data_IF_984203620235
#
_entry.id   IF_984203620235
#
_cell.length_a   1.000
_cell.length_b   1.000
_cell.length_c   1.000
_cell.angle_alpha   90.00
_cell.angle_beta   90.00
_cell.angle_gamma   90.00
#
_symmetry.space_group_name_H-M   'P 1'
#
loop_
_entity.id
_entity.type
_entity.pdbx_description
1 polymer ?
#
# COMPACT_ATOMS: atom_id res chain seq x y z
N UNK A 1 22.55 -5.48 24.41
CA UNK A 1 20.59 -5.61 24.19
C UNK A 1 20.62 -6.40 22.80
N UNK A 2 20.03 -7.49 22.75
CA UNK A 2 19.31 -8.09 21.51
C UNK A 2 18.18 -7.73 21.20
N UNK A 3 18.32 -6.99 20.10
CA UNK A 3 17.04 -7.02 19.10
C UNK A 3 16.72 -8.22 18.77
N UNK A 4 15.35 -8.86 19.19
CA UNK A 4 14.70 -9.82 18.65
C UNK A 4 13.49 -9.47 17.99
N UNK A 5 13.47 -9.69 16.47
CA UNK A 5 12.75 -9.69 15.43
C UNK A 5 11.27 -10.25 15.87
N UNK A 6 10.27 -9.04 15.78
CA UNK A 6 8.70 -9.93 15.95
C UNK A 6 8.47 -9.98 14.35
N UNK A 7 7.91 -11.99 14.83
CA UNK A 7 7.14 -12.33 13.53
C UNK A 7 7.87 -13.84 13.00
N UNK A 8 7.44 -14.96 14.02
CA UNK A 8 7.66 -16.24 13.64
C UNK A 8 6.24 -16.53 13.13
N UNK A 9 5.66 -16.91 12.23
CA UNK A 9 4.56 -17.55 11.76
C UNK A 9 5.03 -19.26 12.00
N UNK A 10 4.44 -19.54 12.90
CA UNK A 10 4.39 -21.17 12.41
C UNK A 10 5.69 -21.86 12.43
N UNK A 11 6.30 -21.97 13.26
CA UNK A 11 6.74 -23.58 13.24
C UNK A 11 8.14 -24.19 12.76
N UNK A 12 9.30 -22.75 13.04
CA UNK A 12 10.41 -23.24 12.49
C UNK A 12 11.45 -22.53 13.28
N UNK A 13 11.73 -22.28 13.91
CA UNK A 13 13.02 -21.55 14.94
C UNK A 13 14.46 -21.47 14.39
N UNK A 14 14.39 -20.27 12.96
CA UNK A 14 15.78 -19.84 12.44
C UNK A 14 16.54 -18.96 13.77
N UNK A 15 17.22 -19.65 14.47
CA UNK A 15 18.10 -18.49 15.10
C UNK A 15 19.25 -17.83 14.37
N UNK A 16 19.03 -16.30 14.28
CA UNK A 16 20.16 -15.73 13.86
C UNK A 16 21.09 -14.87 14.85
N UNK A 17 22.54 -15.79 14.95
CA UNK A 17 23.60 -15.08 15.71
C UNK A 17 23.79 -14.09 15.21
N UNK A 18 24.06 -12.67 15.56
CA UNK A 18 24.64 -11.99 14.82
C UNK A 18 25.43 -11.41 15.95
N UNK A 19 27.14 -11.53 15.49
CA UNK A 19 28.23 -11.68 16.49
C UNK A 19 28.61 -10.38 15.78
N UNK A 20 28.13 -9.49 16.91
CA UNK A 20 29.06 -7.79 16.11
C UNK A 20 30.82 -8.13 16.11
N UNK A 21 31.29 -7.34 15.38
CA UNK A 21 33.06 -7.48 15.59
C UNK A 21 32.79 -6.23 14.36
N UNK A 22 33.74 -4.94 15.05
CA UNK A 22 33.69 -3.66 14.37
C UNK A 22 34.91 -4.12 13.56
N UNK A 23 35.19 -3.42 12.22
CA UNK A 23 36.32 -2.74 11.24
C UNK A 23 36.30 -3.36 10.17
N UNK A 24 36.03 -2.47 8.94
CA UNK A 24 36.33 -2.46 7.77
C UNK A 24 35.22 -2.06 6.56
N UNK A 25 35.76 -1.16 5.91
CA UNK A 25 35.15 -0.52 5.00
C UNK A 25 35.42 -1.48 3.65
N UNK A 26 34.29 -1.91 3.45
CA UNK A 26 33.93 -2.27 2.48
C UNK A 26 33.27 -1.86 1.29
N UNK A 27 33.15 -1.39 0.23
CA UNK A 27 32.63 -0.45 -0.67
C UNK A 27 31.74 -1.59 -1.15
N UNK A 28 30.64 -1.12 -1.21
CA UNK A 28 29.29 -1.52 -2.10
C UNK A 28 29.65 -1.54 -3.13
N UNK A 29 30.19 -2.38 -4.17
CA UNK A 29 30.48 -2.62 -5.27
C UNK A 29 28.44 -2.80 -5.71
N UNK A 30 28.17 -1.78 -7.12
CA UNK A 30 27.12 -2.16 -7.47
C UNK A 30 27.20 -3.19 -8.62
N UNK A 31 26.11 -4.25 -8.10
CA UNK A 31 25.64 -5.50 -8.54
C UNK A 31 25.37 -4.45 -10.11
N UNK A 32 26.41 -5.33 -11.20
CA UNK A 32 26.16 -4.84 -12.76
C UNK A 32 25.46 -5.96 -13.47
N UNK A 33 23.90 -4.71 -13.17
CA UNK A 33 22.57 -5.08 -13.78
C UNK A 33 22.90 -4.99 -15.47
N UNK A 34 23.19 -5.87 -16.40
CA UNK A 34 23.07 -6.26 -17.61
C UNK A 34 21.95 -5.63 -18.10
N UNK A 35 21.86 -4.08 -18.82
CA UNK A 35 21.09 -3.27 -19.27
C UNK A 35 20.28 -4.65 -20.62
N UNK A 36 19.18 -4.86 -20.50
CA UNK A 36 18.33 -5.56 -21.22
C UNK A 36 18.08 -4.87 -22.67
N UNK A 37 18.18 -5.47 -23.55
CA UNK A 37 18.63 -4.88 -25.55
C UNK A 37 17.02 -4.60 -25.24
N UNK A 38 16.87 -3.38 -26.24
CA UNK A 38 15.41 -3.03 -26.73
C UNK A 38 14.46 -3.81 -27.30
N UNK A 39 13.17 -3.95 -27.47
CA UNK A 39 12.09 -4.08 -28.12
C UNK A 39 11.73 -5.40 -28.43
N UNK A 40 11.24 -6.47 -27.12
CA UNK A 40 10.65 -7.02 -27.41
C UNK A 40 9.53 -7.35 -26.16
N UNK A 41 8.41 -8.14 -26.65
CA UNK A 41 7.53 -8.57 -25.37
C UNK A 41 8.42 -9.04 -24.34
N UNK A 42 9.19 -9.84 -24.27
CA UNK A 42 10.44 -10.81 -23.10
C UNK A 42 11.11 -9.46 -22.52
N UNK A 43 11.18 -8.44 -23.22
CA UNK A 43 11.84 -7.05 -22.73
C UNK A 43 11.43 -6.17 -21.94
N UNK A 44 10.22 -6.19 -22.01
CA UNK A 44 9.17 -5.24 -21.22
C UNK A 44 8.95 -6.48 -19.55
N UNK A 45 8.41 -7.72 -20.01
CA UNK A 45 8.22 -8.41 -19.05
C UNK A 45 8.82 -8.50 -18.02
N UNK A 46 10.77 -8.65 -18.78
CA UNK A 46 11.88 -8.64 -18.11
C UNK A 46 12.04 -7.85 -16.73
N UNK A 47 11.90 -6.47 -17.58
CA UNK A 47 12.02 -5.08 -17.17
C UNK A 47 11.05 -5.02 -16.00
N UNK A 48 9.92 -5.22 -16.00
CA UNK A 48 8.68 -5.23 -15.22
C UNK A 48 9.28 -6.30 -13.83
N UNK A 49 9.56 -7.14 -14.03
CA UNK A 49 10.37 -8.28 -12.83
C UNK A 49 11.51 -8.11 -12.35
N UNK A 50 12.64 -7.00 -13.03
CA UNK A 50 13.31 -6.66 -12.43
C UNK A 50 13.41 -5.75 -11.64
N UNK A 51 12.30 -5.04 -11.83
CA UNK A 51 11.69 -4.01 -11.01
C UNK A 51 10.89 -4.13 -9.69
N UNK A 52 10.42 -5.66 -9.65
CA UNK A 52 9.46 -6.18 -8.52
C UNK A 52 10.66 -6.85 -7.66
N UNK A 53 11.22 -7.71 -8.37
CA UNK A 53 12.28 -8.27 -7.79
C UNK A 53 13.35 -7.85 -6.62
N UNK A 54 13.94 -6.09 -7.27
CA UNK A 54 14.39 -5.46 -6.61
C UNK A 54 13.88 -4.82 -5.77
N UNK A 55 12.44 -4.72 -6.01
CA UNK A 55 11.26 -3.98 -4.46
C UNK A 55 11.51 -5.22 -3.62
N UNK A 56 10.63 -5.78 -3.98
CA UNK A 56 11.00 -7.24 -3.11
C UNK A 56 11.94 -7.33 -2.06
N UNK A 57 13.44 -7.19 -2.54
CA UNK A 57 14.66 -7.40 -2.11
C UNK A 57 14.92 -6.36 -0.81
N UNK A 58 14.16 -5.39 -0.88
CA UNK A 58 14.42 -4.39 -0.04
C UNK A 58 14.06 -4.61 1.37
N UNK A 59 12.89 -5.22 1.72
CA UNK A 59 12.56 -5.65 2.85
C UNK A 59 11.00 -5.08 3.14
N UNK A 60 10.16 -4.70 4.10
CA UNK A 60 9.16 -4.12 4.90
C UNK A 60 8.72 -2.67 4.17
N UNK A 61 8.33 -2.12 3.68
CA UNK A 61 8.27 -0.73 2.89
C UNK A 61 7.42 0.14 3.91
N UNK A 62 6.99 -0.01 4.93
CA UNK A 62 6.29 0.51 6.30
C UNK A 62 7.03 2.34 6.32
N UNK A 63 6.22 3.41 6.10
CA UNK A 63 6.60 4.40 6.46
C UNK A 63 7.05 4.74 7.06
N UNK A 64 8.43 5.72 6.91
CA UNK A 64 9.30 6.42 7.54
C UNK A 64 10.09 5.61 8.52
N UNK A 65 10.56 4.39 7.97
CA UNK A 65 11.78 3.49 8.59
C UNK A 65 13.14 3.23 7.46
N UNK A 66 13.84 2.89 7.43
CA UNK A 66 14.95 3.12 6.93
C UNK A 66 14.77 2.50 5.50
N UNK A 67 13.97 1.56 5.30
CA UNK A 67 13.24 0.56 4.44
C UNK A 67 12.71 1.38 3.15
N UNK A 68 11.66 2.53 3.82
CA UNK A 68 11.01 3.17 2.76
C UNK A 68 12.02 4.44 2.98
N UNK A 69 12.78 4.80 3.19
CA UNK A 69 14.05 5.78 3.02
C UNK A 69 15.34 5.43 1.85
N UNK A 70 15.11 4.16 1.77
CA UNK A 70 15.91 3.36 0.86
C UNK A 70 15.12 3.10 -0.56
N UNK A 71 13.81 2.59 -0.36
CA UNK A 71 12.89 2.43 -1.20
C UNK A 71 12.67 3.61 -2.03
N UNK A 72 12.92 4.71 -1.50
CA UNK A 72 12.74 6.44 -2.20
C UNK A 72 13.96 6.52 -2.72
N UNK A 73 15.06 7.12 -2.14
CA UNK A 73 16.35 6.55 -3.21
C UNK A 73 16.42 5.96 -4.07
N UNK A 74 15.97 4.76 -3.88
CA UNK A 74 16.32 3.55 -4.91
C UNK A 74 15.28 4.00 -5.87
N UNK A 75 13.79 4.32 -5.93
CA UNK A 75 13.37 4.58 -7.06
C UNK A 75 13.58 5.64 -7.51
N UNK A 76 14.19 6.56 -6.94
CA UNK A 76 14.75 8.24 -7.50
C UNK A 76 15.79 8.04 -8.54
N UNK A 77 16.75 7.33 -7.91
CA UNK A 77 17.77 6.68 -9.20
C UNK A 77 16.61 5.95 -10.49
N UNK A 78 16.14 4.96 -10.27
CA UNK A 78 15.39 4.62 -11.40
C UNK A 78 14.99 5.69 -12.26
N UNK A 79 14.53 6.18 -11.49
CA UNK A 79 14.02 7.58 -12.47
C UNK A 79 14.61 8.56 -13.04
N UNK A 80 16.03 8.43 -12.67
CA UNK A 80 17.25 9.07 -13.27
C UNK A 80 17.94 8.30 -14.15
N UNK A 81 18.12 6.96 -14.29
CA UNK A 81 18.03 5.72 -15.55
C UNK A 81 17.31 6.31 -16.78
N UNK A 82 16.17 6.61 -16.48
CA UNK A 82 15.47 7.34 -17.19
C UNK A 82 15.59 8.47 -18.17
N UNK A 83 16.70 9.03 -17.48
CA UNK A 83 16.63 10.56 -17.82
C UNK A 83 16.02 11.54 -17.94
N UNK A 84 15.11 11.72 -16.73
CA UNK A 84 14.11 12.17 -15.85
C UNK A 84 14.55 13.05 -14.14
N UNK A 85 15.03 13.87 -14.05
CA UNK A 85 15.64 14.65 -13.03
C UNK A 85 14.34 14.07 -11.64
N UNK A 86 14.86 13.31 -10.85
CA UNK A 86 13.64 13.08 -9.39
C UNK A 86 13.87 14.17 -8.64
N UNK A 87 12.84 14.10 -7.88
CA UNK A 87 13.31 14.96 -6.47
C UNK A 87 12.78 14.08 -5.48
N UNK A 88 13.15 14.68 -4.22
CA UNK A 88 12.88 13.72 -3.02
C UNK A 88 12.13 14.75 -1.81
N UNK A 89 10.31 14.20 -1.93
CA UNK A 89 10.15 15.73 -0.79
C UNK A 89 9.76 14.93 0.09
N UNK A 90 10.21 15.23 1.19
CA UNK A 90 10.11 15.18 2.56
C UNK A 90 8.69 15.29 3.39
N UNK A 91 8.30 14.69 4.19
CA UNK A 91 7.08 15.27 5.01
C UNK A 91 7.12 14.37 6.42
N UNK A 92 6.80 14.80 7.33
CA UNK A 92 7.20 13.96 8.92
C UNK A 92 5.84 13.40 9.35
N UNK A 93 6.09 12.79 10.50
CA UNK A 93 5.20 11.97 10.77
C UNK A 93 5.79 11.58 12.49
N UNK A 94 4.74 11.24 13.15
CA UNK A 94 5.43 10.29 14.67
C UNK A 94 5.03 9.25 14.11
N UNK A 95 5.68 8.53 13.95
CA UNK A 95 6.34 6.90 12.94
C UNK A 95 5.53 5.92 14.83
N UNK A 96 4.81 4.77 14.38
CA UNK A 96 4.74 3.97 15.58
C UNK A 96 5.47 2.65 15.18
N UNK A 97 6.06 2.50 16.63
CA UNK A 97 6.98 1.16 16.39
C UNK A 97 6.44 0.26 17.27
N UNK A 98 6.10 -0.60 17.48
CA UNK A 98 5.36 -1.89 17.71
C UNK A 98 6.82 -2.37 18.87
N UNK A 99 6.56 -2.19 20.28
CA UNK A 99 7.19 -3.20 20.93
C UNK A 99 6.75 -4.77 21.48
N UNK A 100 5.81 -4.77 22.28
CA UNK A 100 4.81 -6.24 22.71
C UNK A 100 3.75 -6.11 22.61
N UNK A 101 3.42 -6.77 21.56
CA UNK A 101 1.88 -7.28 20.92
C UNK A 101 1.50 -8.13 21.19
N UNK A 102 0.55 -8.85 21.86
CA UNK A 102 -0.13 -10.51 22.06
C UNK A 102 -1.39 -10.30 22.89
N UNK A 103 -2.18 -11.11 22.47
CA UNK A 103 -3.58 -11.64 23.53
C UNK A 103 -2.62 -13.21 24.12
N UNK A 104 -2.83 -12.96 25.13
CA UNK A 104 -3.22 -14.52 26.22
C UNK A 104 -4.18 -14.31 27.04
N UNK A 105 -4.50 -16.19 26.42
CA UNK A 105 -5.57 -16.55 27.30
C UNK A 105 -4.77 -18.18 28.16
N UNK A 106 -4.73 -17.99 29.56
CA UNK A 106 -4.18 -19.15 30.12
C UNK A 106 -2.70 -19.41 29.73
N UNK A 107 -2.36 -20.16 29.13
CA UNK A 107 -1.34 -20.56 28.87
C UNK A 107 -0.74 -20.31 27.35
N UNK A 108 -1.60 -19.91 26.33
CA UNK A 108 -1.55 -19.71 25.16
C UNK A 108 -1.02 -17.98 24.84
N UNK A 109 -0.08 -17.73 23.85
CA UNK A 109 0.09 -16.63 23.50
C UNK A 109 -0.13 -16.18 22.01
N UNK A 110 -0.81 -15.53 21.68
CA UNK A 110 -1.11 -15.01 20.17
C UNK A 110 -0.33 -13.86 19.84
N UNK A 111 0.52 -13.39 19.33
CA UNK A 111 1.52 -12.44 18.62
C UNK A 111 0.76 -11.65 17.52
N UNK A 112 0.74 -10.70 17.43
CA UNK A 112 -0.35 -10.03 16.86
C UNK A 112 0.48 -8.29 16.17
N UNK A 113 -0.03 -7.81 15.82
CA UNK A 113 0.73 -5.99 15.69
C UNK A 113 -0.58 -5.13 15.74
N UNK A 114 -0.19 -4.21 16.09
CA UNK A 114 -1.50 -3.25 16.75
C UNK A 114 -2.24 -2.42 15.25
N UNK A 115 -3.14 -2.27 15.50
CA UNK A 115 -3.58 -0.75 14.64
C UNK A 115 -3.29 -0.01 15.30
N UNK A 116 -2.24 0.69 14.16
CA UNK A 116 -1.56 1.88 13.83
C UNK A 116 -2.13 3.17 14.30
N UNK A 117 -3.54 3.30 14.42
CA UNK A 117 -4.20 4.61 14.30
C UNK A 117 -4.96 3.94 15.81
N UNK A 118 -5.33 3.31 16.58
CA UNK A 118 -5.99 3.17 17.87
C UNK A 118 -4.70 3.61 19.02
N UNK A 119 -5.06 3.23 20.44
CA UNK A 119 -4.68 3.25 21.41
C UNK A 119 -3.85 2.22 21.39
N UNK A 120 -2.95 2.40 22.74
CA UNK A 120 -2.14 1.60 23.36
C UNK A 120 -2.00 1.22 24.56
N UNK A 121 -1.15 -0.22 25.14
CA UNK A 121 -1.53 -0.13 26.58
C UNK A 121 -0.06 -0.34 27.21
N UNK A 122 0.19 -0.19 28.49
CA UNK A 122 1.42 -0.26 29.40
C UNK A 122 2.11 -1.89 28.84
N UNK A 123 2.45 -2.09 29.88
CA UNK A 123 3.16 -3.56 29.97
C UNK A 123 2.48 -4.73 30.88
N UNK A 124 1.45 -3.68 31.92
CA UNK A 124 0.48 -4.77 32.31
C UNK A 124 -0.78 -5.34 31.17
N UNK A 125 -1.31 -4.03 30.32
CA UNK A 125 -2.12 -4.51 29.59
C UNK A 125 -3.60 -4.42 29.81
N UNK A 126 -4.72 -4.83 29.25
CA UNK A 126 -5.86 -5.03 29.37
C UNK A 126 -6.34 -6.34 29.92
N UNK A 127 -6.69 -6.47 30.86
CA UNK A 127 -7.43 -7.96 31.38
C UNK A 127 -8.73 -8.08 31.68
N UNK A 128 -9.36 -9.32 31.18
CA UNK A 128 -10.86 -9.08 31.54
C UNK A 128 -11.16 -10.30 30.95
N UNK A 129 -12.81 -10.16 30.17
CA UNK A 129 -13.18 -11.51 29.63
C UNK A 129 -13.53 -11.17 28.11
N UNK A 130 -13.44 -12.36 27.50
CA UNK A 130 -13.28 -11.74 26.04
C UNK A 130 -15.20 -12.24 25.55
N UNK A 131 -15.25 -10.99 24.68
CA UNK A 131 -16.53 -11.11 24.00
C UNK A 131 -16.45 -11.13 22.61
N UNK A 132 -17.72 -11.05 21.60
CA UNK A 132 -18.04 -9.62 20.55
C UNK A 132 -18.17 -8.81 20.36
N UNK A 133 -17.45 -7.81 20.06
CA UNK A 133 -17.74 -6.54 19.89
C UNK A 133 -19.18 -6.37 20.01
N UNK A 134 -19.26 -5.18 20.88
CA UNK A 134 -20.49 -4.77 21.06
C UNK A 134 -21.56 -5.81 22.01
N UNK A 135 -20.84 -6.47 23.18
CA UNK A 135 -20.82 -7.18 24.39
C UNK A 135 -20.54 -6.70 25.02
N UNK A 136 -20.74 -7.04 26.82
CA UNK A 136 -20.25 -6.32 27.75
C UNK A 136 -18.92 -6.68 28.43
N UNK A 137 -18.24 -8.02 27.79
CA UNK A 137 -17.17 -7.91 27.63
C UNK A 137 -15.57 -7.14 27.58
N UNK A 138 -15.07 -7.14 28.68
CA UNK A 138 -13.42 -6.33 28.84
C UNK A 138 -13.01 -6.15 27.08
N UNK A 139 -13.13 -7.30 26.46
CA UNK A 139 -11.70 -7.03 25.55
C UNK A 139 -13.08 -7.79 24.35
N UNK A 140 -13.14 -7.12 23.42
CA UNK A 140 -14.27 -7.26 22.44
C UNK A 140 -13.45 -8.29 20.95
N UNK A 141 -13.80 -9.00 20.10
CA UNK A 141 -13.18 -9.83 19.35
C UNK A 141 -13.90 -9.02 18.12
N UNK A 142 -13.51 -8.34 16.95
CA UNK A 142 -14.24 -8.21 16.10
C UNK A 142 -13.43 -9.17 14.70
N UNK A 143 -14.28 -9.75 13.93
CA UNK A 143 -14.11 -10.67 12.66
C UNK A 143 -14.22 -9.59 11.39
N UNK A 144 -13.24 -9.03 10.78
CA UNK A 144 -14.28 -8.08 9.49
C UNK A 144 -13.91 -9.06 7.84
N UNK A 145 -14.65 -8.59 6.75
CA UNK A 145 -14.16 -9.63 6.09
C UNK A 145 -12.98 -8.92 5.40
N UNK A 146 -12.32 -9.63 4.05
CA UNK A 146 -11.28 -9.06 3.35
C UNK A 146 -11.59 -8.22 2.94
N UNK A 147 -10.92 -7.30 2.03
CA UNK A 147 -10.94 -6.22 1.41
C UNK A 147 -11.06 -6.60 -0.01
N UNK A 148 -11.51 -6.58 -0.65
CA UNK A 148 -12.50 -6.46 -2.08
C UNK A 148 -12.41 -5.14 -2.86
N UNK A 149 -12.10 -4.83 -4.34
CA UNK A 149 -12.55 -3.53 -4.79
C UNK A 149 -13.52 -3.29 -5.05
N UNK A 150 -14.44 -4.32 -5.49
CA UNK A 150 -15.76 -3.67 -5.72
C UNK A 150 -16.68 -3.90 -4.44
N UNK A 151 -16.38 -4.19 -3.17
CA UNK A 151 -17.11 -4.20 -2.20
C UNK A 151 -17.20 -2.41 -1.43
N UNK A 152 -18.34 -2.13 -0.85
CA UNK A 152 -18.28 -0.88 -0.18
C UNK A 152 -16.95 -0.89 0.73
N UNK A 153 -16.53 0.21 0.82
CA UNK A 153 -15.35 0.58 1.50
C UNK A 153 -16.21 1.13 3.16
N UNK A 154 -17.50 1.20 3.16
CA UNK A 154 -18.24 1.73 4.17
C UNK A 154 -18.33 0.22 5.22
N UNK A 155 -18.50 -0.79 4.54
CA UNK A 155 -18.65 -1.66 5.34
C UNK A 155 -17.79 -2.67 6.08
N UNK A 156 -16.57 -2.36 5.96
CA UNK A 156 -15.22 -2.93 6.22
C UNK A 156 -14.99 -1.72 7.20
N UNK A 157 -14.64 -0.45 6.93
CA UNK A 157 -14.54 0.57 7.85
C UNK A 157 -15.72 1.41 9.19
N UNK A 158 -16.86 0.46 8.50
CA UNK A 158 -17.95 0.59 9.52
C UNK A 158 -17.88 -0.13 10.74
N UNK A 159 -17.04 -1.21 10.97
CA UNK A 159 -16.88 -2.29 11.75
C UNK A 159 -15.90 -1.45 12.61
N UNK A 160 -14.87 -1.16 11.78
CA UNK A 160 -13.74 -1.00 12.69
C UNK A 160 -14.06 0.19 13.42
N UNK A 161 -14.81 1.49 12.56
CA UNK A 161 -15.23 2.56 13.38
C UNK A 161 -16.07 2.50 14.33
N UNK A 162 -17.05 1.41 14.37
CA UNK A 162 -17.38 0.79 15.15
C UNK A 162 -17.16 -0.12 16.78
N UNK A 163 -15.98 -0.55 16.38
CA UNK A 163 -15.07 -1.09 17.72
C UNK A 163 -14.38 -0.21 18.08
N UNK A 164 -13.86 1.26 17.43
CA UNK A 164 -13.35 2.17 17.99
C UNK A 164 -13.86 2.88 19.21
N UNK A 165 -15.44 2.88 18.69
CA UNK A 165 -16.32 3.95 19.88
C UNK A 165 -17.04 2.71 20.81
N UNK A 166 -16.88 1.28 20.33
CA UNK A 166 -17.22 0.51 22.10
C UNK A 166 -16.89 0.81 23.03
N UNK A 167 -17.26 0.16 24.17
CA UNK A 167 -17.08 0.21 25.21
C UNK A 167 -15.99 -0.68 26.15
N UNK A 168 -15.86 -1.78 24.70
CA UNK A 168 -14.47 -2.27 25.36
C UNK A 168 -13.36 -1.77 25.29
N UNK A 169 -12.70 -2.27 26.71
CA UNK A 169 -11.14 -1.73 26.90
C UNK A 169 -10.52 -2.35 26.36
N UNK A 170 -10.22 -3.06 25.64
CA UNK A 170 -8.98 -3.63 24.45
C UNK A 170 -9.75 -4.76 23.43
N UNK A 171 -9.92 -4.39 22.06
CA UNK A 171 -10.35 -5.01 21.00
C UNK A 171 -8.96 -5.87 19.95
N UNK A 172 -9.64 -6.98 19.85
CA UNK A 172 -9.09 -7.93 19.08
C UNK A 172 -9.27 -8.32 17.48
N UNK A 173 -8.82 -7.77 16.51
CA UNK A 173 -9.50 -7.50 15.05
C UNK A 173 -8.40 -8.83 14.63
N UNK A 174 -9.19 -9.49 14.06
CA UNK A 174 -9.52 -10.50 12.79
C UNK A 174 -10.22 -9.89 11.64
N UNK A 175 -8.98 -10.14 10.59
CA UNK A 175 -9.58 -10.18 9.14
C UNK A 175 -9.41 -11.44 8.28
N UNK A 176 -10.42 -11.55 8.14
CA UNK A 176 -10.75 -12.87 7.24
C UNK A 176 -10.08 -13.33 5.75
N UNK A 177 -9.62 -14.03 5.21
CA UNK A 177 -9.06 -14.22 3.82
C UNK A 177 -9.22 -15.61 3.35
N UNK A 178 -8.54 -15.52 2.51
CA UNK A 178 -9.30 -16.78 1.58
C UNK A 178 -7.33 -17.70 2.40
N UNK A 179 -6.51 -17.81 2.44
CA UNK A 179 -5.70 -17.62 2.98
C UNK A 179 -5.69 -17.53 4.47
N UNK A 180 -4.72 -18.71 5.30
CA UNK A 180 -4.43 -18.26 7.08
C UNK A 180 -3.07 -17.56 6.47
N UNK A 181 -3.59 -16.46 7.53
CA UNK A 181 -2.51 -15.53 7.66
C UNK A 181 -2.85 -14.28 8.30
N UNK A 182 -1.83 -13.26 8.91
CA UNK A 182 -2.22 -12.08 9.24
C UNK A 182 -2.26 -11.06 7.92
N UNK A 183 -3.49 -10.11 8.18
CA UNK A 183 -3.71 -9.35 7.63
C UNK A 183 -4.12 -8.05 7.99
N UNK A 184 -3.57 -6.59 7.80
CA UNK A 184 -3.52 -5.65 8.00
C UNK A 184 -4.35 -4.49 7.27
N UNK A 185 -4.83 -4.03 8.54
CA UNK A 185 -5.80 -2.99 8.26
C UNK A 185 -5.27 -1.48 8.10
N UNK A 186 -5.44 -0.79 7.23
CA UNK A 186 -4.36 1.31 7.12
C UNK A 186 -5.09 1.20 8.02
N UNK A 187 -4.06 2.00 8.39
CA UNK A 187 -4.84 3.24 10.08
C UNK A 187 -5.16 4.52 9.64
N UNK A 188 -6.39 4.44 8.88
CA UNK A 188 -6.84 5.88 8.08
C UNK A 188 -6.75 7.23 8.98
N UNK A 189 -7.17 6.80 10.36
CA UNK A 189 -6.87 7.42 11.36
C UNK A 189 -5.44 8.07 11.43
N UNK A 190 -4.64 7.95 11.30
CA UNK A 190 -3.25 7.99 11.78
C UNK A 190 -2.63 9.29 12.43
N UNK A 191 -3.22 10.33 12.01
CA UNK A 191 -3.18 12.00 12.08
C UNK A 191 -3.50 11.93 13.81
N UNK A 192 -5.15 11.35 13.86
CA UNK A 192 -6.06 11.61 15.08
C UNK A 192 -6.27 9.89 15.25
N UNK A 193 -5.34 9.55 15.97
CA UNK A 193 -5.67 8.28 16.51
C UNK A 193 -6.70 8.14 17.65
N UNK A 194 -7.56 7.35 17.81
CA UNK A 194 -8.41 7.07 18.73
C UNK A 194 -8.68 5.35 18.96
N UNK A 195 -9.75 5.26 20.10
CA UNK A 195 -10.40 4.32 20.51
C UNK A 195 -9.35 3.24 21.25
N UNK A 196 -10.05 2.47 21.78
CA UNK A 196 -8.95 1.22 22.75
C UNK A 196 -7.79 0.78 21.75
N UNK A 197 -6.99 0.10 22.67
CA UNK A 197 -5.97 -0.79 22.24
C UNK A 197 -6.72 -1.65 21.56
N UNK A 198 -6.25 -1.84 20.39
CA UNK A 198 -6.59 -3.04 19.02
C UNK A 198 -5.26 -3.68 18.28
N UNK A 199 -5.42 -4.89 18.32
CA UNK A 199 -4.47 -6.13 18.07
C UNK A 199 -5.21 -6.69 17.18
N UNK A 200 -3.95 -6.66 15.96
CA UNK A 200 -4.50 -7.71 14.74
C UNK A 200 -4.07 -9.03 14.77
N UNK A 201 -4.62 -9.83 14.58
CA UNK A 201 -4.30 -11.38 15.04
C UNK A 201 -4.11 -12.09 13.57
N UNK A 202 -3.76 -13.35 13.51
CA UNK A 202 -3.64 -14.15 12.10
C UNK A 202 -4.86 -14.47 12.37
N UNK A 203 -5.46 -15.06 11.15
CA UNK A 203 -6.98 -15.24 10.61
C UNK A 203 -7.21 -17.13 11.11
N UNK A 204 -5.54 -17.32 11.02
CA UNK A 204 -5.62 -18.64 11.65
C UNK A 204 -6.09 -19.44 12.95
N UNK A 205 -6.03 -18.25 13.69
CA UNK A 205 -6.55 -18.29 15.62
C UNK A 205 -7.95 -17.98 15.81
N UNK A 206 -8.80 -17.74 14.29
CA UNK A 206 -10.11 -17.85 14.31
C UNK A 206 -11.01 -18.93 15.08
N UNK A 207 -10.85 -20.00 15.05
CA UNK A 207 -11.82 -21.11 15.23
C UNK A 207 -11.31 -21.18 16.89
N UNK A 208 -10.41 -20.69 17.13
CA UNK A 208 -9.95 -21.24 18.74
C UNK A 208 -10.36 -20.26 19.46
N UNK A 209 -10.03 -18.54 18.82
CA UNK A 209 -10.99 -17.92 19.50
C UNK A 209 -11.95 -17.22 19.54
N UNK A 210 -13.10 -18.17 18.61
CA UNK A 210 -14.59 -18.25 18.90
C UNK A 210 -14.47 -19.47 20.23
N UNK A 211 -14.25 -20.48 20.10
CA UNK A 211 -14.08 -21.75 21.75
C UNK A 211 -13.65 -20.72 22.54
N UNK A 212 -12.39 -19.50 22.67
CA UNK A 212 -12.53 -18.76 24.01
C UNK A 212 -13.61 -18.04 23.90
N UNK A 213 -14.48 -17.35 23.05
CA UNK A 213 -15.43 -16.33 23.49
C UNK A 213 -16.68 -17.36 23.92
N UNK A 214 -16.88 -18.35 23.36
CA UNK A 214 -18.07 -19.20 23.82
C UNK A 214 -18.02 -19.58 25.58
N UNK A 215 -16.63 -19.66 25.88
CA UNK A 215 -16.73 -19.87 27.12
C UNK A 215 -16.71 -18.07 28.14
N UNK A 216 -16.48 -17.44 27.74
CA UNK A 216 -16.25 -16.01 27.78
C UNK A 216 -14.56 -15.99 28.67
N UNK A 217 -13.25 -16.66 28.22
CA UNK A 217 -12.22 -16.88 28.39
C UNK A 217 -11.69 -15.60 29.14
N UNK A 218 -10.74 -15.81 30.13
CA UNK A 218 -9.95 -14.39 30.85
C UNK A 218 -9.42 -14.74 30.08
N UNK A 219 -8.95 -12.99 29.16
CA UNK A 219 -7.59 -13.08 28.73
C UNK A 219 -6.73 -11.89 28.93
N UNK A 220 -5.63 -11.33 28.28
CA UNK A 220 -4.49 -10.46 28.93
C UNK A 220 -4.12 -9.84 27.34
N UNK A 221 -4.98 -8.62 27.09
CA UNK A 221 -4.25 -7.94 25.89
C UNK A 221 -3.05 -6.91 25.99
N UNK A 222 -2.41 -7.06 25.50
CA UNK A 222 -0.83 -6.06 25.63
C UNK A 222 -0.82 -5.61 24.30
N UNK A 223 -0.70 -3.89 23.78
CA UNK A 223 -0.65 -3.69 22.61
C UNK A 223 0.57 -2.28 23.30
N UNK A 224 1.62 -2.60 23.22
CA UNK A 224 2.51 -1.95 23.23
C UNK A 224 3.55 -1.27 22.05
N UNK A 225 3.50 0.17 21.82
CA UNK A 225 4.02 0.77 20.86
C UNK A 225 4.55 2.15 21.33
N UNK A 226 5.82 2.29 20.74
CA UNK A 226 6.37 3.94 20.57
C UNK A 226 6.09 4.33 19.66
N UNK A 227 5.42 6.10 19.95
CA UNK A 227 5.50 7.08 18.63
C UNK A 227 6.95 7.71 18.81
N UNK A 228 7.25 8.04 17.51
CA UNK A 228 8.65 8.43 17.37
C UNK A 228 8.64 9.34 16.45
N UNK A 229 9.47 10.55 16.58
CA UNK A 229 9.48 11.71 15.38
C UNK A 229 10.23 11.16 14.00
N UNK A 230 9.88 10.56 12.81
CA UNK A 230 10.43 10.29 11.38
C UNK A 230 10.53 11.14 10.78
N UNK A 231 10.36 10.53 9.23
CA UNK A 231 10.73 11.61 8.39
C UNK A 231 10.05 10.33 7.07
N UNK A 232 9.41 10.79 5.89
CA UNK A 232 9.34 9.55 5.12
C UNK A 232 9.38 10.63 3.25
N UNK A 233 9.38 10.49 2.34
CA UNK A 233 9.52 10.82 1.05
C UNK A 233 8.58 10.62 0.33
N UNK A 234 7.89 11.51 -0.47
CA UNK A 234 7.45 11.08 -1.89
C UNK A 234 8.66 10.91 -3.17
N UNK A 235 8.67 10.62 -3.89
CA UNK A 235 9.43 10.37 -4.76
C UNK A 235 8.68 11.21 -6.36
N UNK A 236 9.31 12.27 -6.98
CA UNK A 236 8.21 12.74 -7.39
C UNK A 236 9.26 13.24 -9.03
N UNK A 237 8.39 13.81 -10.19
CA UNK A 237 9.63 14.33 -10.86
C UNK A 237 8.58 14.48 -12.15
N UNK A 238 9.25 15.63 -12.87
CA UNK A 238 8.02 16.12 -14.41
C UNK A 238 8.70 15.91 -15.79
N UNK A 239 8.08 15.58 -16.66
CA UNK A 239 8.55 15.76 -18.13
C UNK A 239 7.75 17.13 -18.48
N UNK A 240 8.70 17.74 -18.84
CA UNK A 240 7.94 19.11 -19.49
C UNK A 240 7.20 18.99 -20.82
N UNK A 241 6.15 19.42 -21.16
CA UNK A 241 5.47 19.84 -22.61
C UNK A 241 5.91 20.53 -23.27
N UNK A 242 5.51 20.35 -24.55
CA UNK A 242 5.41 22.01 -25.37
C UNK A 242 4.88 22.66 -25.31
N UNK A 243 3.69 22.98 -24.79
CA UNK A 243 2.85 23.69 -24.25
C UNK A 243 2.30 24.33 -22.91
N UNK A 244 3.17 24.51 -22.16
CA UNK A 244 2.79 24.74 -20.89
C UNK A 244 1.58 25.64 -20.19
N UNK A 245 0.77 25.67 -21.36
CA UNK A 245 -0.67 26.49 -20.90
C UNK A 245 -1.83 25.51 -20.89
N UNK A 246 -1.36 24.14 -21.30
CA UNK A 246 -2.00 23.07 -21.69
C UNK A 246 -2.16 22.87 -19.67
N UNK A 247 -3.43 22.72 -19.66
CA UNK A 247 -3.59 21.67 -17.87
C UNK A 247 -2.20 20.25 -17.77
N UNK A 248 -1.58 20.30 -16.90
CA UNK A 248 -0.53 18.96 -16.80
C UNK A 248 -1.18 17.96 -16.69
N UNK A 249 -1.00 16.63 -16.52
CA UNK A 249 -1.51 15.31 -16.07
C UNK A 249 -0.73 14.70 -14.54
N UNK A 250 -1.31 14.69 -14.10
CA UNK A 250 -0.95 13.83 -13.13
C UNK A 250 -0.98 12.13 -12.83
N UNK A 251 0.26 12.07 -12.84
CA UNK A 251 0.58 9.92 -12.96
C UNK A 251 0.89 9.74 -11.40
N UNK A 252 -0.03 8.88 -10.63
CA UNK A 252 0.18 8.59 -9.13
C UNK A 252 0.03 7.18 -8.83
N UNK A 253 1.20 7.10 -8.02
CA UNK A 253 1.40 5.80 -7.41
C UNK A 253 1.85 5.63 -6.11
N UNK A 254 1.55 4.85 -5.12
CA UNK A 254 1.73 4.38 -3.65
C UNK A 254 3.12 3.36 -3.66
N UNK A 255 3.88 3.55 -3.39
CA UNK A 255 5.07 3.34 -2.84
C UNK A 255 5.58 2.37 -1.10
N UNK A 256 4.93 2.84 -0.08
CA UNK A 256 4.95 2.26 0.68
C UNK A 256 4.05 1.43 1.45
N UNK A 257 3.96 0.71 2.07
CA UNK A 257 3.03 -0.58 2.25
C UNK A 257 3.49 -1.29 3.69
N UNK A 258 2.52 -2.16 4.67
CA UNK A 258 3.10 -2.76 5.74
C UNK A 258 4.15 -3.75 5.51
N UNK A 259 3.82 -4.34 4.33
CA UNK A 259 5.46 -5.70 4.15
C UNK A 259 6.01 -5.13 2.98
N UNK A 260 6.47 -5.97 2.14
CA UNK A 260 6.97 -6.17 0.32
C UNK A 260 5.91 -5.39 -0.59
N UNK A 261 5.03 -6.10 0.10
CA UNK A 261 3.37 -5.91 -0.75
C UNK A 261 3.64 -6.06 -2.06
N UNK A 262 4.06 -6.91 -2.85
CA UNK A 262 4.64 -7.22 -4.51
C UNK A 262 3.59 -6.35 -5.49
N UNK A 263 2.32 -7.45 -5.10
CA UNK A 263 0.86 -7.04 -5.91
C UNK A 263 0.73 -5.88 -6.01
N UNK A 264 0.37 -5.44 -4.67
CA UNK A 264 -0.36 -4.12 -4.32
C UNK A 264 0.35 -2.79 -4.53
N UNK A 265 1.78 -2.81 -4.55
CA UNK A 265 2.50 -1.54 -4.65
C UNK A 265 3.85 -2.09 -5.76
N UNK A 266 4.26 -2.82 -6.12
CA UNK A 266 5.73 -3.07 -6.33
C UNK A 266 4.85 -3.28 -7.91
N UNK A 267 4.12 -3.81 -8.38
CA UNK A 267 3.19 -3.80 -9.60
C UNK A 267 2.97 -2.10 -10.27
N UNK A 268 2.72 -1.65 -9.03
CA UNK A 268 2.10 0.05 -9.26
C UNK A 268 3.62 0.85 -10.03
N UNK A 269 4.62 0.55 -9.04
CA UNK A 269 6.00 1.00 -8.78
C UNK A 269 6.51 0.80 -10.63
N UNK A 270 6.29 -0.55 -10.97
CA UNK A 270 6.79 -1.16 -12.15
C UNK A 270 6.30 -0.12 -13.28
N UNK A 271 4.93 -0.37 -13.15
CA UNK A 271 3.93 0.58 -14.30
C UNK A 271 4.40 1.64 -14.42
N UNK A 272 4.45 2.70 -13.17
CA UNK A 272 4.84 3.99 -13.18
C UNK A 272 6.04 4.23 -13.87
N UNK A 273 7.05 3.25 -13.62
CA UNK A 273 8.29 3.46 -14.39
C UNK A 273 8.23 3.55 -16.01
N UNK A 274 7.15 2.52 -15.99
CA UNK A 274 7.05 2.14 -17.57
C UNK A 274 6.42 3.73 -17.78
N UNK A 275 5.67 4.02 -17.45
CA UNK A 275 4.97 5.31 -17.95
C UNK A 275 6.02 6.29 -18.62
N UNK A 276 6.94 6.69 -17.25
CA UNK A 276 7.77 7.89 -17.69
C UNK A 276 8.91 7.29 -18.62
N UNK A 277 9.17 5.86 -19.00
CA UNK A 277 10.14 5.56 -19.77
C UNK A 277 9.40 6.13 -21.26
N UNK A 278 7.96 5.96 -21.54
CA UNK A 278 7.23 5.89 -22.64
C UNK A 278 7.52 7.84 -22.96
N UNK A 279 6.62 8.42 -22.19
CA UNK A 279 6.53 9.65 -22.18
C UNK A 279 8.08 10.55 -22.20
N UNK A 280 9.03 10.13 -21.85
CA UNK A 280 10.38 10.57 -21.58
C UNK A 280 10.83 10.69 -22.96
N UNK A 281 10.73 9.40 -23.59
CA UNK A 281 10.93 8.95 -25.27
C UNK A 281 10.14 9.73 -26.26
N UNK A 282 8.79 10.68 -25.76
CA UNK A 282 7.87 11.50 -26.68
C UNK A 282 7.97 13.19 -26.26
N UNK A 283 7.67 13.50 -27.17
CA UNK A 283 7.54 15.06 -26.69
C UNK A 283 6.20 15.62 -26.24
N UNK A 284 5.69 15.35 -24.90
CA UNK A 284 4.04 15.77 -24.61
C UNK A 284 3.92 17.03 -25.38
N UNK A 285 2.28 17.00 -25.15
CA UNK A 285 2.24 18.34 -25.40
C UNK A 285 2.03 19.27 -24.17
N UNK A 286 1.79 18.39 -23.09
CA UNK A 286 1.24 19.09 -21.54
C UNK A 286 2.61 18.85 -20.77
N UNK A 287 2.66 19.15 -19.72
CA UNK A 287 3.49 18.49 -18.50
C UNK A 287 2.95 17.58 -18.21
N UNK A 288 3.44 16.23 -17.69
CA UNK A 288 3.12 15.34 -17.10
C UNK A 288 3.93 15.34 -15.92
N UNK A 289 3.34 15.53 -14.60
CA UNK A 289 3.74 14.85 -13.03
C UNK A 289 4.30 13.76 -12.76
N UNK A 290 4.69 13.52 -11.92
CA UNK A 290 4.81 12.07 -11.63
C UNK A 290 4.69 12.01 -10.43
N UNK A 291 4.56 11.58 -8.83
CA UNK A 291 4.32 11.44 -7.71
C UNK A 291 4.43 9.70 -7.17
N UNK A 292 5.29 9.34 -6.55
CA UNK A 292 4.97 7.84 -6.02
C UNK A 292 5.15 8.10 -4.08
N UNK A 293 3.82 8.17 -3.38
CA UNK A 293 3.96 8.48 -2.38
C UNK A 293 4.79 7.69 -1.27
N UNK A 294 4.90 7.62 -0.05
CA UNK A 294 5.12 7.30 0.90
C UNK A 294 3.46 7.47 1.86
N UNK A 295 3.19 6.62 2.71
CA UNK A 295 2.39 7.01 3.90
C UNK A 295 0.86 6.70 3.44
N UNK A 296 0.59 5.58 2.21
CA UNK A 296 -0.61 4.59 1.49
C UNK A 296 -1.66 4.56 3.11
N UNK A 297 -0.55 3.30 3.61
CA UNK A 297 -1.49 2.74 4.46
C UNK A 297 -1.33 3.38 6.23
N UNK A 298 -0.98 4.56 6.29
CA UNK A 298 -1.24 5.42 7.28
C UNK A 298 -2.19 6.69 6.85
N UNK A 299 -2.90 6.68 5.83
CA UNK A 299 -4.08 7.28 5.74
C UNK A 299 -3.69 8.62 5.02
N UNK A 300 -2.85 8.13 3.59
CA UNK A 300 -2.26 8.50 2.51
C UNK A 300 -1.53 10.08 2.98
N UNK A 301 -0.72 9.98 3.68
CA UNK A 301 0.07 10.92 4.86
C UNK A 301 1.00 11.91 3.39
N UNK A 302 1.39 10.56 2.31
CA UNK A 302 2.12 11.65 1.58
C UNK A 302 1.42 12.61 0.45
N UNK A 303 -0.02 11.76 0.10
CA UNK A 303 -0.52 12.57 -0.94
C UNK A 303 -0.60 13.84 -0.05
N UNK A 304 -1.42 13.78 0.92
CA UNK A 304 -1.80 15.22 1.93
C UNK A 304 -0.85 16.26 1.75
N UNK A 305 0.64 15.43 1.78
CA UNK A 305 1.70 16.56 1.87
C UNK A 305 1.92 17.30 0.57
N UNK A 306 1.82 15.89 -0.18
CA UNK A 306 2.53 16.43 -1.83
C UNK A 306 1.06 18.02 -2.08
N UNK A 307 -0.46 17.62 -1.82
CA UNK A 307 -1.60 18.92 -1.77
C UNK A 307 -1.27 19.67 -1.34
N UNK A 308 -0.63 19.52 -0.20
CA UNK A 308 -0.70 20.36 1.07
C UNK A 308 0.33 21.99 0.48
N UNK A 309 1.17 21.36 -0.45
CA UNK A 309 2.28 22.15 -1.35
C UNK A 309 1.47 22.50 -2.72
N UNK A 310 0.70 22.40 -3.31
CA UNK A 310 0.10 22.23 -4.28
C UNK A 310 -0.97 22.28 -4.74
N UNK A 311 -2.20 23.32 -3.37
CA UNK A 311 -3.41 23.20 -2.97
C UNK A 311 -4.46 23.41 -4.69
N UNK A 312 -3.62 24.07 -5.74
CA UNK A 312 -4.40 24.53 -6.94
C UNK A 312 -4.57 23.44 -7.52
N UNK A 313 -3.61 22.48 -7.18
CA UNK A 313 -3.29 21.24 -8.32
C UNK A 313 -4.58 20.30 -9.10
N UNK A 314 -5.18 19.97 -7.32
CA UNK A 314 -6.30 19.19 -7.90
C UNK A 314 -6.64 19.44 -9.02
N UNK A 315 -7.31 20.73 -8.91
CA UNK A 315 -8.50 21.58 -9.97
C UNK A 315 -7.78 21.40 -10.85
N UNK A 316 -6.63 22.01 -10.88
CA UNK A 316 -5.84 22.75 -12.29
C UNK A 316 -4.97 21.31 -13.16
N UNK A 317 -5.36 19.85 -12.69
CA UNK A 317 -4.72 19.36 -13.52
C UNK A 317 -5.69 18.72 -14.55
N UNK A 318 -5.63 18.48 -15.29
CA UNK A 318 -6.54 18.03 -16.40
C UNK A 318 -7.40 15.88 -16.17
N UNK A 319 -6.41 15.59 -15.72
CA UNK A 319 -6.74 14.68 -15.09
C UNK A 319 -5.27 14.24 -13.96
N UNK A 320 -6.24 13.16 -13.01
CA UNK A 320 -5.17 12.63 -12.00
C UNK A 320 -4.98 10.94 -12.45
N UNK A 321 -4.30 10.22 -13.03
CA UNK A 321 -4.20 8.62 -13.20
C UNK A 321 -3.66 8.03 -12.39
N UNK A 322 -4.17 7.46 -11.32
CA UNK A 322 -3.86 6.31 -10.20
C UNK A 322 -3.74 4.86 -10.85
N UNK A 323 -2.44 4.49 -10.38
CA UNK A 323 -2.45 3.27 -10.75
C UNK A 323 -3.00 2.42 -9.67
N UNK A 324 -4.12 1.91 -9.29
CA UNK A 324 -4.59 1.28 -8.27
C UNK A 324 -4.16 -0.10 -7.81
N UNK A 325 -4.63 -0.72 -6.46
CA UNK A 325 -3.72 -1.85 -6.26
C UNK A 325 -4.04 -3.01 -7.09
N UNK A 326 -2.77 -3.90 -6.84
CA UNK A 326 -3.09 -5.40 -7.60
C UNK A 326 -2.63 -5.46 -8.79
N UNK A 327 -2.78 -4.63 -9.66
CA UNK A 327 -2.80 -4.96 -11.37
C UNK A 327 -2.22 -5.76 -12.25
N UNK A 328 -1.17 -6.47 -10.74
CA UNK A 328 -0.17 -7.46 -11.45
C UNK A 328 -0.39 -8.82 -10.72
N UNK A 329 -2.07 -9.14 -9.76
CA UNK A 329 -2.20 -10.26 -9.40
C UNK A 329 -2.91 -11.02 -10.17
N UNK A 330 -2.53 -12.70 -9.92
CA UNK A 330 -2.54 -13.50 -10.65
C UNK A 330 -4.38 -13.50 -10.61
N UNK A 331 -5.14 -13.71 -11.65
CA UNK A 331 -6.68 -14.13 -11.89
C UNK A 331 -7.87 -13.46 -11.06
N UNK A 332 -7.57 -11.88 -10.71
CA UNK A 332 -8.27 -11.44 -10.20
C UNK A 332 -9.05 -10.32 -10.89
N UNK A 333 -10.51 -10.03 -10.80
CA UNK A 333 -11.12 -8.82 -11.41
C UNK A 333 -10.56 -8.15 -10.58
N UNK A 334 -10.94 -6.81 -12.55
CA UNK A 334 -10.42 -5.49 -12.02
C UNK A 334 -11.72 -4.51 -11.54
N UNK A 335 -11.46 -3.49 -11.18
CA UNK A 335 -12.36 -2.73 -11.12
C UNK A 335 -11.76 -0.78 -12.09
N UNK A 336 -12.75 -0.49 -12.63
CA UNK A 336 -12.45 0.80 -13.04
C UNK A 336 -12.84 1.72 -12.00
N UNK A 337 -12.47 2.93 -11.41
CA UNK A 337 -13.17 4.04 -11.08
C UNK A 337 -13.27 5.55 -11.28
N UNK A 338 -13.73 5.97 -12.34
CA UNK A 338 -12.95 7.37 -12.91
C UNK A 338 -14.26 8.48 -12.45
N UNK A 339 -14.06 9.56 -12.44
CA UNK A 339 -14.70 10.97 -12.26
C UNK A 339 -15.76 11.02 -13.15
N UNK A 340 -15.60 10.78 -14.63
CA UNK A 340 -16.28 10.80 -15.44
C UNK A 340 -16.27 10.29 -16.77
N UNK A 341 -17.32 9.77 -18.01
CA UNK A 341 -17.20 9.08 -19.04
C UNK A 341 -15.76 9.34 -19.53
N UNK A 342 -15.73 10.27 -20.05
CA UNK A 342 -14.34 10.50 -20.95
C UNK A 342 -12.93 10.02 -20.32
N UNK A 343 -12.90 9.99 -18.66
CA UNK A 343 -11.51 9.34 -18.69
C UNK A 343 -11.88 7.85 -18.73
N UNK A 344 -13.01 7.02 -18.12
CA UNK A 344 -13.90 6.16 -18.03
C UNK A 344 -12.97 5.32 -19.59
N UNK A 345 -13.79 6.09 -20.57
CA UNK A 345 -13.57 5.40 -21.84
C UNK A 345 -12.31 5.11 -22.15
N UNK A 346 -11.37 6.06 -21.95
CA UNK A 346 -10.15 6.39 -22.27
C UNK A 346 -9.46 5.16 -21.76
N UNK A 347 -9.54 4.77 -20.26
CA UNK A 347 -8.86 3.84 -19.71
C UNK A 347 -9.22 2.53 -20.15
N UNK A 348 -10.82 2.15 -20.84
CA UNK A 348 -11.27 0.89 -20.89
C UNK A 348 -10.96 0.44 -22.25
N UNK A 349 -10.93 1.35 -23.23
CA UNK A 349 -10.06 1.25 -24.70
C UNK A 349 -8.55 0.92 -24.62
N UNK A 350 -8.11 1.63 -23.54
CA UNK A 350 -6.67 1.34 -23.51
C UNK A 350 -6.23 -0.39 -23.25
N UNK A 351 -7.08 -0.45 -22.23
CA UNK A 351 -7.03 -1.58 -21.49
C UNK A 351 -7.64 -2.39 -22.47
N UNK A 352 -8.78 -2.82 -23.27
CA UNK A 352 -9.53 -3.99 -24.42
C UNK A 352 -8.50 -3.74 -25.41
N UNK A 353 -7.64 -2.93 -25.87
CA UNK A 353 -6.58 -3.00 -26.86
C UNK A 353 -5.28 -3.52 -26.62
N UNK A 354 -5.21 -3.85 -24.90
CA UNK A 354 -4.04 -4.90 -24.79
C UNK A 354 -4.49 -6.50 -24.11
N UNK A 355 -6.04 -6.34 -24.65
CA UNK A 355 -6.55 -7.58 -24.58
C UNK A 355 -6.68 -7.89 -23.24
N UNK A 356 -6.64 -6.92 -22.38
CA UNK A 356 -7.76 -7.69 -20.90
C UNK A 356 -8.92 -7.45 -21.44
N UNK A 357 -9.98 -7.68 -20.15
CA UNK A 357 -11.14 -7.74 -19.84
C UNK A 357 -11.23 -6.16 -18.87
N UNK A 358 -12.84 -5.68 -18.95
CA UNK A 358 -12.86 -4.82 -17.98
C UNK A 358 -13.95 -5.24 -17.24
N UNK A 359 -13.90 -5.91 -15.98
CA UNK A 359 -14.84 -6.79 -15.13
C UNK A 359 -15.72 -6.13 -14.62
N UNK A 360 -15.53 -5.10 -13.69
CA UNK A 360 -16.45 -3.84 -12.87
C UNK A 360 -15.80 -2.53 -13.40
N UNK A 361 -17.29 -1.59 -12.95
CA UNK A 361 -17.04 -0.10 -12.89
C UNK A 361 -17.38 0.77 -11.76
N UNK A 362 -16.97 0.83 -11.07
CA UNK A 362 -17.78 1.77 -10.32
C UNK A 362 -18.55 3.13 -10.61
N UNK A 363 -19.89 2.95 -10.34
CA UNK A 363 -20.44 4.72 -10.23
C UNK A 363 -19.60 6.21 -10.44
N UNK A 364 -19.17 6.93 -11.06
CA UNK A 364 -18.65 8.01 -11.36
C UNK A 364 -18.66 9.03 -9.77
N UNK A 365 -20.14 8.75 -9.14
CA UNK A 365 -20.39 9.75 -8.24
C UNK A 365 -19.95 8.99 -6.93
N UNK A 366 -19.63 7.96 -7.14
CA UNK A 366 -18.87 7.14 -5.57
C UNK A 366 -18.16 7.34 -5.15
N UNK A 367 -17.72 6.83 -3.77
CA UNK A 367 -16.57 7.24 -3.24
C UNK A 367 -15.42 6.76 -3.35
N UNK A 368 -14.59 7.31 -4.30
CA UNK A 368 -12.91 6.95 -4.38
C UNK A 368 -12.38 6.46 -3.55
N UNK A 369 -11.25 5.37 -3.47
CA UNK A 369 -10.83 4.71 -2.52
C UNK A 369 -9.42 5.19 -2.55
N UNK A 370 -8.33 5.21 -1.53
CA UNK A 370 -6.73 5.93 -2.00
C UNK A 370 -6.87 6.84 -1.70
N UNK A 371 -5.57 7.27 -2.51
CA UNK A 371 -5.56 8.61 -3.17
C UNK A 371 -6.28 9.40 -3.86
N UNK A 372 -7.11 8.47 -4.65
CA UNK A 372 -8.00 8.87 -5.17
C UNK A 372 -8.90 10.04 -4.68
N UNK A 373 -9.37 9.13 -3.26
CA UNK A 373 -10.46 9.94 -2.81
C UNK A 373 -10.32 11.57 -2.12
N UNK A 374 -8.61 11.46 -2.26
CA UNK A 374 -7.82 13.17 -1.85
C UNK A 374 -8.75 13.96 -2.81
N UNK A 375 -8.58 13.46 -4.26
CA UNK A 375 -8.48 14.47 -5.46
C UNK A 375 -10.12 14.33 -5.94
N UNK A 376 -10.78 13.23 -5.56
CA UNK A 376 -12.34 13.59 -5.59
C UNK A 376 -12.85 14.48 -4.74
N UNK A 377 -12.20 14.30 -3.24
CA UNK A 377 -12.98 15.23 -2.54
C UNK A 377 -12.07 17.03 -2.26
N UNK A 378 -11.04 17.04 -3.29
CA UNK A 378 -10.70 18.23 -3.86
C UNK A 378 -11.63 18.89 -4.92
N UNK A 379 -12.58 18.02 -5.47
CA UNK A 379 -13.15 18.59 -7.03
C UNK A 379 -11.59 18.34 -8.13
N UNK A 380 -11.01 17.32 -8.39
CA UNK A 380 -10.39 16.95 -9.15
C UNK A 380 -10.90 15.81 -10.00
N UNK A 381 -10.64 16.18 -11.18
CA UNK A 381 -10.73 15.27 -12.09
C UNK A 381 -10.16 13.64 -12.24
N UNK A 382 -10.34 12.11 -12.03
CA UNK A 382 -9.31 11.12 -11.48
C UNK A 382 -9.70 9.94 -12.30
N UNK A 383 -9.29 8.89 -12.50
CA UNK A 383 -9.04 7.12 -13.19
C UNK A 383 -8.02 6.81 -12.36
N UNK A 384 -8.84 4.90 -12.30
CA UNK A 384 -7.90 4.23 -11.58
C UNK A 384 -8.39 3.02 -11.63
N UNK A 385 -7.08 1.78 -12.15
CA UNK A 385 -8.00 0.60 -12.21
C UNK A 385 -7.22 -0.37 -10.94
N UNK A 386 -7.80 -0.81 -10.43
CA UNK A 386 -7.32 -2.14 -9.30
C UNK A 386 -7.90 -2.90 -9.57
N UNK A 387 -6.96 -4.00 -9.26
CA UNK A 387 -7.51 -5.81 -8.90
C UNK A 387 -7.69 -5.80 -7.50
N UNK A 388 -8.52 -7.26 -6.96
CA UNK A 388 -8.42 -7.99 -6.00
C UNK A 388 -7.04 -9.02 -5.96
N UNK A 389 -6.80 -9.15 -4.30
CA UNK A 389 -5.72 -10.20 -4.42
C UNK A 389 -5.92 -10.70 -3.20
N UNK A 390 -5.51 -12.15 -3.44
CA UNK A 390 -5.98 -13.04 -2.16
C UNK A 390 -4.91 -13.16 -0.91
N UNK A 391 -3.88 -12.43 -1.51
CA UNK A 391 -2.82 -11.80 -0.51
C UNK A 391 -2.20 -10.39 0.05
N UNK A 392 -3.44 -9.52 -0.25
CA UNK A 392 -3.09 -8.51 -0.22
C UNK A 392 -3.02 -7.64 1.66
N UNK A 393 -2.09 -6.77 1.79
CA UNK A 393 -2.06 -6.70 3.02
C UNK A 393 -1.26 -7.78 4.23
N UNK A 394 -1.20 -8.93 3.55
CA UNK A 394 -0.22 -9.72 4.05
C UNK A 394 1.16 -10.44 3.67
N UNK A 395 2.45 -10.84 4.75
CA UNK A 395 2.84 -11.63 4.44
C UNK A 395 3.46 -11.83 3.18
N UNK A 396 2.67 -12.73 2.74
CA UNK A 396 2.61 -13.47 1.75
C UNK A 396 2.81 -13.18 0.54
N UNK A 397 1.83 -11.52 0.22
CA UNK A 397 2.81 -10.46 -0.80
C UNK A 397 3.47 -10.46 -1.74
N UNK A 398 4.17 -11.63 -2.14
CA UNK A 398 5.69 -11.78 -2.40
C UNK A 398 5.97 -12.44 -4.21
N UNK A 399 7.26 -11.92 -4.23
CA UNK A 399 7.37 -12.19 -5.71
C UNK A 399 8.21 -13.66 -5.48
N UNK A 400 7.82 -14.62 -6.31
CA UNK A 400 6.95 -14.30 -7.55
C UNK A 400 5.61 -14.72 -7.78
N UNK A 401 4.94 -15.29 -6.53
CA UNK A 401 3.33 -16.04 -6.11
C UNK A 401 2.69 -15.18 -6.30
N UNK A 402 2.54 -13.99 -6.08
CA UNK A 402 1.73 -12.77 -5.97
C UNK A 402 1.52 -11.73 -7.55
N UNK A 403 2.40 -12.44 -8.20
CA UNK A 403 2.23 -11.92 -9.80
C UNK A 403 2.11 -12.12 -11.06
N UNK A 404 1.40 -12.24 -11.76
CA UNK A 404 1.41 -12.43 -13.03
C UNK A 404 2.22 -11.42 -13.94
N UNK A 405 3.36 -11.87 -14.66
CA UNK A 405 4.16 -10.64 -15.70
C UNK A 405 3.66 -10.90 -16.29
N UNK A 406 3.05 -11.47 -16.99
CA UNK A 406 2.91 -11.16 -18.29
C UNK A 406 0.68 -10.62 -17.97
N UNK A 407 0.17 -10.51 -17.73
CA UNK A 407 -0.70 -9.63 -16.93
C UNK A 407 -0.38 -8.15 -16.98
N UNK A 408 0.62 -8.22 -15.93
CA UNK A 408 1.16 -7.15 -15.81
C UNK A 408 1.83 -6.19 -17.12
N UNK A 409 2.46 -7.21 -17.61
CA UNK A 409 2.60 -6.16 -19.17
C UNK A 409 1.59 -5.59 -19.73
N UNK A 410 0.53 -6.36 -19.96
CA UNK A 410 -0.03 -5.80 -20.40
C UNK A 410 -1.33 -4.85 -19.78
N UNK A 411 -1.11 -4.71 -18.34
CA UNK A 411 -1.58 -2.98 -17.73
C UNK A 411 -0.14 -2.14 -18.21
N UNK A 412 0.45 -2.36 -17.78
CA UNK A 412 1.92 -1.51 -18.06
C UNK A 412 1.90 -0.49 -19.62
N UNK A 413 1.58 -1.36 -20.87
CA UNK A 413 1.40 -0.99 -21.80
C UNK A 413 -0.03 -0.25 -22.00
N UNK A 414 -1.36 -0.72 -21.13
CA UNK A 414 -2.10 -0.07 -21.61
C UNK A 414 -2.26 1.36 -21.06
N UNK A 415 -1.44 1.88 -19.57
CA UNK A 415 -1.02 2.90 -19.30
C UNK A 415 -0.54 3.49 -19.91
N UNK A 416 0.82 3.37 -20.24
CA UNK A 416 1.59 3.58 -21.22
C UNK A 416 1.26 4.43 -21.91
N UNK A 417 0.40 3.77 -23.67
CA UNK A 417 0.13 3.71 -24.71
C UNK A 417 -1.02 4.77 -24.60
N UNK A 418 -2.00 4.53 -23.82
CA UNK A 418 -2.97 5.59 -22.79
C UNK A 418 -1.90 7.15 -22.29
N UNK A 419 -1.19 6.48 -21.34
CA UNK A 419 -0.76 8.32 -21.07
C UNK A 419 0.04 9.22 -22.00
N UNK A 420 0.79 8.41 -23.17
CA UNK A 420 0.89 9.51 -24.21
C UNK A 420 -0.11 9.30 -25.44
N UNK A 421 -1.27 9.42 -25.03
CA UNK A 421 -2.36 10.10 -26.19
C UNK A 421 -3.41 11.10 -25.49
N UNK A 422 -3.14 10.85 -23.75
CA UNK A 422 -3.82 11.88 -23.38
C UNK A 422 -2.75 13.06 -23.48
N UNK A 423 -1.64 12.49 -23.23
CA UNK A 423 -0.23 13.64 -23.20
C UNK A 423 -0.56 14.54 -24.77
N UNK A 424 -0.82 14.42 -25.33
CA UNK A 424 -0.70 14.36 -27.04
C UNK A 424 -2.58 15.61 -27.03
N UNK A 425 -3.29 15.22 -26.33
CA UNK A 425 -3.95 16.24 -26.54
C UNK A 425 -3.97 18.03 -26.41
N UNK A 426 -4.99 18.45 -27.57
CA UNK A 426 -4.60 20.10 -27.47
C UNK A 426 -5.57 20.43 -26.40
N UNK A 427 -7.03 20.02 -25.94
CA UNK A 427 -7.57 20.39 -25.40
C UNK A 427 -7.86 19.97 -24.51
#
# INVERSE_FOLDING_TARGET
MQRREFFAAGGQTLIFTLAARATGSTGFSPLSVQQPSQDSRDGLEQRLAAVIQAYDAQGNHRTGTEVDTASAQWLAEEVRRLGVKPSLEPFALNRVDPQSCYLRVGSRRIDGVPLFDAGFTDGQGVRGKLGFVGSDATIGLLEIGPFKVAEPRAEYQGSIYTARRSPHKGVVLLTRGRRPGLFLSNALAFRNPSGPPMLQVSNAESEWLKEQLQVQAEATLVVQAIRSAAQAFNVTAKISGSNPKLAPLVFMAPRSAWWQCISEQGCRVACWLEIIRALAASKPARDCLFVAFSGHELGVLGTAAYIEMRPDLIRRAHAWIFLGSSIGAPRQPNLIHASDEVLEGWITSAIEKEGLTVDERAPHNSPARGEASVIQQGGGRFVTVACDSEVYHSVADRWPDAVDVAALARYAKAFANGALQLAQQSK
#
